data_IF_762038480599
#
_entry.id   IF_762038480599
#
_cell.length_a   1.000
_cell.length_b   1.000
_cell.length_c   1.000
_cell.angle_alpha   90.00
_cell.angle_beta   90.00
_cell.angle_gamma   90.00
#
_symmetry.space_group_name_H-M   'P 1'
#
loop_
_entity.id
_entity.type
_entity.pdbx_description
1 polymer ?
#
# COMPACT_ATOMS: atom_id res chain seq x y z
N UNK A 1 16.04 7.02 7.65
CA UNK A 1 15.01 6.67 6.94
C UNK A 1 14.00 7.36 5.53
N UNK A 2 14.01 6.22 4.66
CA UNK A 2 13.13 7.17 3.65
C UNK A 2 11.31 7.34 4.08
N UNK A 3 11.21 8.34 3.58
CA UNK A 3 10.66 8.79 3.86
C UNK A 3 9.37 9.35 2.59
N UNK A 4 8.02 8.70 2.85
CA UNK A 4 7.35 9.32 1.34
C UNK A 4 6.37 10.26 1.75
N UNK A 5 6.22 11.34 0.80
CA UNK A 5 4.95 12.82 1.41
C UNK A 5 4.15 12.49 0.49
N UNK A 6 3.05 12.42 0.73
CA UNK A 6 1.55 12.63 -0.45
C UNK A 6 1.09 14.37 -0.42
N UNK A 7 1.20 14.57 -1.48
CA UNK A 7 0.35 16.19 -1.93
C UNK A 7 -0.95 15.60 -2.36
N UNK A 8 -1.79 15.82 -1.13
CA UNK A 8 -2.89 15.50 -1.44
C UNK A 8 -3.93 16.34 -2.23
N UNK A 9 -3.41 17.63 -2.47
CA UNK A 9 -3.90 18.57 -3.85
C UNK A 9 -3.54 17.79 -4.91
N UNK A 10 -2.71 17.36 -5.31
CA UNK A 10 -2.29 16.98 -6.13
C UNK A 10 -3.22 15.13 -6.29
N UNK A 11 -3.69 14.41 -5.63
CA UNK A 11 -4.45 13.68 -5.51
C UNK A 11 -5.92 13.60 -6.53
N UNK A 12 -5.78 13.16 -7.49
CA UNK A 12 -7.46 12.91 -8.39
C UNK A 12 -8.19 11.55 -8.15
N UNK A 13 -7.97 10.80 -7.14
CA UNK A 13 -8.14 9.33 -6.55
C UNK A 13 -7.96 8.26 -7.84
N UNK A 14 -7.30 8.08 -8.82
CA UNK A 14 -7.22 7.93 -10.22
C UNK A 14 -6.96 6.08 -9.56
N UNK A 15 -6.65 6.09 -8.33
CA UNK A 15 -6.46 4.42 -7.84
C UNK A 15 -5.08 3.73 -8.46
N UNK A 16 -4.38 4.44 -9.67
CA UNK A 16 -3.33 3.77 -10.10
C UNK A 16 -2.35 2.70 -8.83
N UNK A 17 -1.90 3.93 -8.35
CA UNK A 17 -1.32 3.26 -7.08
C UNK A 17 -1.83 2.07 -6.25
N UNK A 18 -2.45 1.83 -6.48
CA UNK A 18 -3.23 0.28 -5.97
C UNK A 18 -3.00 -0.47 -6.72
N UNK A 19 -3.49 -0.70 -7.88
CA UNK A 19 -2.93 -1.42 -9.27
C UNK A 19 -1.65 -1.75 -9.53
N UNK A 20 -0.72 -0.54 -9.47
CA UNK A 20 0.67 -0.93 -9.52
C UNK A 20 0.95 -1.45 -8.33
N UNK A 21 0.78 -1.27 -7.12
CA UNK A 21 1.20 -2.05 -5.58
C UNK A 21 0.59 -3.50 -5.93
N UNK A 22 -0.53 -3.20 -6.52
CA UNK A 22 -0.94 -5.13 -6.42
C UNK A 22 -0.21 -6.05 -7.52
N UNK A 23 0.04 -5.50 -8.71
CA UNK A 23 1.09 -5.88 -9.70
C UNK A 23 2.84 -5.97 -8.98
N UNK A 24 2.71 -5.38 -8.45
CA UNK A 24 4.51 -5.39 -7.78
C UNK A 24 4.52 -6.48 -6.70
N UNK A 25 2.52 -6.43 -6.09
CA UNK A 25 2.92 -7.77 -5.01
C UNK A 25 2.70 -9.24 -5.93
N UNK A 26 2.28 -8.89 -6.85
CA UNK A 26 1.50 -10.56 -7.48
C UNK A 26 2.82 -11.37 -7.96
N UNK A 27 2.84 -12.38 -7.91
CA UNK A 27 3.86 -13.50 -8.75
C UNK A 27 4.13 -13.07 -10.44
N UNK A 28 3.22 -13.22 -10.99
CA UNK A 28 3.05 -12.73 -12.36
C UNK A 28 3.85 -11.33 -12.59
N UNK A 29 3.78 -10.77 -11.87
CA UNK A 29 4.28 -9.18 -12.13
C UNK A 29 3.68 -8.46 -13.35
N UNK A 30 2.20 -9.11 -13.75
CA UNK A 30 1.90 -8.21 -15.08
C UNK A 30 0.18 -8.23 -14.76
N UNK A 31 -0.05 -7.29 -14.96
CA UNK A 31 -1.25 -6.81 -15.04
C UNK A 31 -2.57 -7.69 -15.12
N UNK A 32 -2.34 -8.30 -16.46
CA UNK A 32 -3.72 -9.40 -17.04
C UNK A 32 -3.52 -10.57 -16.22
N UNK A 33 -2.33 -11.03 -15.87
CA UNK A 33 -2.37 -12.30 -15.16
C UNK A 33 -2.93 -12.46 -13.75
N UNK A 34 -2.13 -10.73 -12.74
CA UNK A 34 -2.14 -10.56 -11.46
C UNK A 34 -3.41 -10.45 -11.13
N UNK A 35 -4.57 -10.17 -12.26
CA UNK A 35 -5.89 -9.85 -11.94
C UNK A 35 -6.82 -10.79 -12.38
N UNK A 36 -6.45 -10.99 -13.36
CA UNK A 36 -7.49 -12.22 -14.09
C UNK A 36 -7.17 -14.05 -13.96
N UNK A 37 -5.77 -14.20 -13.24
CA UNK A 37 -5.32 -15.58 -13.28
C UNK A 37 -4.57 -15.98 -12.35
N UNK A 38 -4.29 -15.17 -11.11
CA UNK A 38 -3.72 -15.40 -9.91
C UNK A 38 -4.90 -15.88 -9.02
N UNK A 39 -4.64 -17.17 -8.08
CA UNK A 39 -5.36 -17.47 -6.58
C UNK A 39 -4.23 -17.48 -5.74
N UNK A 40 -4.57 -17.39 -4.78
CA UNK A 40 -5.79 -16.06 -4.40
C UNK A 40 -5.15 -14.65 -5.04
N UNK A 41 -6.33 -13.65 -5.05
CA UNK A 41 -6.14 -12.48 -6.24
C UNK A 41 -4.64 -11.79 -4.77
N UNK A 42 -3.63 -11.18 -5.83
CA UNK A 42 -2.47 -10.59 -4.64
C UNK A 42 -3.66 -9.03 -4.04
N UNK A 43 -3.14 -8.75 -3.20
CA UNK A 43 -4.15 -7.49 -2.62
C UNK A 43 -2.55 -6.12 -2.63
N UNK A 44 -2.76 -5.16 -3.06
CA UNK A 44 -1.92 -3.86 -2.96
C UNK A 44 -2.25 -3.51 -1.58
N UNK A 45 -0.97 -2.98 -1.00
CA UNK A 45 -0.88 -2.49 0.34
C UNK A 45 -0.81 -0.90 0.70
N UNK A 46 -1.29 -0.32 -0.05
CA UNK A 46 -2.20 1.24 -0.59
C UNK A 46 -3.53 0.99 -0.82
N UNK A 47 -3.99 1.81 -0.02
CA UNK A 47 -5.66 2.21 -0.56
C UNK A 47 -5.80 3.58 -0.49
N UNK A 48 -6.07 3.55 -1.50
CA UNK A 48 -7.32 5.06 -1.73
C UNK A 48 -7.83 5.80 -0.80
N UNK A 49 -8.37 6.98 -0.24
CA UNK A 49 -9.48 6.80 0.96
C UNK A 49 -9.73 8.67 -0.09
N UNK A 50 -11.31 8.67 0.16
CA UNK A 50 -11.53 10.27 -0.28
C UNK A 50 -12.78 10.77 0.35
N UNK A 51 -12.56 11.81 0.87
CA UNK A 51 -14.02 12.74 1.64
C UNK A 51 -14.04 13.73 0.95
N UNK A 52 -14.83 14.04 0.16
CA UNK A 52 -15.62 15.34 -0.18
C UNK A 52 -14.35 15.43 -1.50
N UNK A 53 -13.54 16.98 -1.39
CA UNK A 53 -12.52 17.03 -2.13
C UNK A 53 -11.14 16.70 -2.17
N UNK A 54 -11.29 16.07 -1.18
CA UNK A 54 -9.62 15.25 -0.43
C UNK A 54 -9.84 13.78 -0.91
N UNK A 55 -8.85 13.43 -1.38
CA UNK A 55 -8.07 12.38 -1.81
C UNK A 55 -6.59 12.03 -1.56
N UNK A 56 -6.14 11.39 -0.77
CA UNK A 56 -4.98 10.22 -0.92
C UNK A 56 -4.75 8.79 -0.75
N UNK A 57 -3.47 8.44 -0.76
CA UNK A 57 -3.33 7.01 -0.53
C UNK A 57 -2.67 6.96 0.88
N UNK A 58 -3.50 5.94 1.41
CA UNK A 58 -3.33 5.80 3.16
C UNK A 58 -2.30 4.07 2.51
N UNK A 59 -1.41 4.55 3.55
CA UNK A 59 -0.34 3.40 3.68
C UNK A 59 0.62 3.02 4.58
N UNK A 60 1.03 2.13 4.74
CA UNK A 60 2.14 1.65 6.21
C UNK A 60 3.00 3.26 6.17
N UNK A 61 2.99 3.67 7.21
CA UNK A 61 3.84 4.85 7.08
C UNK A 61 5.74 4.61 7.45
N UNK A 62 5.43 3.26 7.92
CA UNK A 62 6.77 3.19 8.22
C UNK A 62 7.57 3.58 9.18
N UNK A 63 6.71 3.80 10.31
CA UNK A 63 6.89 4.80 11.88
C UNK A 63 8.74 4.29 12.40
N UNK A 64 8.44 5.83 12.73
CA UNK A 64 10.07 5.64 13.75
C UNK A 64 9.84 5.24 15.11
N UNK A 65 8.91 5.12 15.22
CA UNK A 65 8.48 5.04 16.28
C UNK A 65 7.09 3.94 16.48
N UNK A 66 7.15 2.95 15.93
CA UNK A 66 5.93 1.62 15.54
C UNK A 66 5.56 0.60 16.81
N UNK A 67 4.29 1.69 16.96
CA UNK A 67 3.41 0.62 18.07
C UNK A 67 3.10 -0.69 18.02
N UNK A 68 2.79 -0.85 16.56
CA UNK A 68 2.63 -1.95 15.76
C UNK A 68 3.89 -2.98 15.92
N UNK A 69 5.02 -3.00 16.10
CA UNK A 69 6.06 -3.82 16.04
C UNK A 69 6.25 -3.91 17.69
N UNK A 70 6.35 -2.98 18.54
CA UNK A 70 6.13 -2.92 20.00
C UNK A 70 5.23 -4.10 20.66
N UNK A 71 3.94 -3.58 20.18
CA UNK A 71 3.02 -4.37 20.36
C UNK A 71 2.97 -6.42 19.92
N UNK A 72 4.17 -6.51 19.02
CA UNK A 72 4.17 -7.92 18.59
C UNK A 72 4.79 -8.56 19.51
N UNK A 73 4.29 -9.11 20.37
CA UNK A 73 4.91 -10.42 21.61
C UNK A 73 5.97 -11.26 20.59
N UNK A 74 5.52 -11.77 19.41
CA UNK A 74 6.11 -13.18 18.79
C UNK A 74 7.11 -12.56 17.69
N UNK A 75 7.62 -11.13 17.65
CA UNK A 75 8.82 -10.81 17.43
C UNK A 75 8.61 -10.48 15.64
N UNK A 76 7.21 -11.12 15.04
CA UNK A 76 6.95 -11.28 13.57
C UNK A 76 6.83 -9.86 12.96
N UNK A 77 7.07 -9.02 13.40
CA UNK A 77 7.09 -7.37 12.91
C UNK A 77 8.36 -6.89 13.25
N UNK A 78 9.21 -6.46 12.32
CA UNK A 78 10.21 -5.93 12.38
C UNK A 78 11.06 -4.54 11.82
N UNK A 79 11.81 -4.30 11.86
CA UNK A 79 12.25 -3.07 11.02
C UNK A 79 14.12 -2.99 10.08
N UNK A 80 13.97 -2.84 9.46
CA UNK A 80 15.13 -2.74 8.53
C UNK A 80 15.79 -1.36 9.28
#
# INVERSE_FOLDING_TARGET
>A
MKRIYIKEQACIACQLCEVHCQRQHSQSKDFIKAFKRESPRPLPRVRVEEKGALSFSVRCQQCEDAPCAQACLTGAITRD
#
